data_IF_484799006833
#
_entry.id   IF_484799006833
#
_cell.length_a   1.000
_cell.length_b   1.000
_cell.length_c   1.000
_cell.angle_alpha   90.00
_cell.angle_beta   90.00
_cell.angle_gamma   90.00
#
_symmetry.space_group_name_H-M   'P 1'
#
loop_
_entity.id
_entity.type
_entity.pdbx_description
1 polymer ?
#
# COMPACT_ATOMS: atom_id res chain seq x y z
N UNK A 1 3.43 5.99 -0.50
CA UNK A 1 1.89 5.41 -1.01
C UNK A 1 1.40 4.05 -0.68
N UNK A 2 0.60 3.53 -0.29
CA UNK A 2 -0.22 2.57 -0.41
C UNK A 2 -1.25 1.98 -1.33
N UNK A 3 -1.49 0.87 -2.33
CA UNK A 3 -2.65 0.78 -3.11
C UNK A 3 -3.09 -0.55 -2.70
N UNK A 4 -4.55 -0.48 -2.15
CA UNK A 4 -5.45 -1.80 -2.18
C UNK A 4 -5.96 -1.98 -2.96
N UNK A 5 -6.18 -3.15 -3.89
CA UNK A 5 -6.62 -3.32 -4.83
C UNK A 5 -7.49 -4.76 -4.42
N UNK A 6 -8.83 -4.30 -4.91
CA UNK A 6 -10.07 -5.58 -4.42
C UNK A 6 -9.77 -6.02 -3.17
N UNK A 7 -9.54 -5.21 -2.02
CA UNK A 7 -8.55 -5.54 -1.08
C UNK A 7 -9.46 -4.94 0.23
N UNK A 8 -10.12 -5.01 1.58
CA UNK A 8 -10.40 -4.13 2.49
C UNK A 8 -9.12 -4.42 3.26
N UNK A 9 -8.74 -2.87 3.10
CA UNK A 9 -7.23 -2.82 4.35
C UNK A 9 -7.81 -3.27 5.75
N UNK A 10 -9.08 -3.48 6.19
CA UNK A 10 -9.51 -3.73 7.71
C UNK A 10 -8.70 -5.36 7.35
N UNK A 11 -9.48 -5.73 6.35
CA UNK A 11 -8.84 -7.28 6.50
C UNK A 11 -7.32 -7.14 6.38
N UNK A 12 -6.71 -6.49 5.38
CA UNK A 12 -4.75 -6.48 6.26
C UNK A 12 -5.03 -5.95 7.16
N UNK A 13 -5.02 -5.29 8.41
CA UNK A 13 -5.05 -4.92 9.21
C UNK A 13 -5.42 -5.43 9.81
N UNK A 14 -6.10 -6.39 10.26
CA UNK A 14 -6.36 -7.33 11.05
C UNK A 14 -6.42 -8.73 10.77
N UNK A 15 -5.69 -8.81 9.86
CA UNK A 15 -5.57 -10.33 9.03
C UNK A 15 -6.48 -11.23 9.07
N UNK A 16 -7.59 -10.66 8.57
CA UNK A 16 -9.32 -11.31 8.65
C UNK A 16 -9.68 -11.55 7.33
N UNK A 17 -11.21 -12.02 7.07
CA UNK A 17 -11.35 -12.49 5.99
C UNK A 17 -10.77 -13.41 4.89
N UNK A 18 -10.78 -13.17 3.87
CA UNK A 18 -10.13 -13.73 2.99
C UNK A 18 -8.31 -13.51 2.71
N UNK A 19 -8.00 -12.60 2.77
CA UNK A 19 -6.67 -11.84 2.91
C UNK A 19 -6.09 -12.88 4.16
N UNK A 20 -6.52 -12.67 5.26
CA UNK A 20 -5.92 -13.34 6.69
C UNK A 20 -6.22 -15.18 6.28
N UNK A 21 -7.36 -15.54 6.40
CA UNK A 21 -7.00 -17.08 5.46
C UNK A 21 -6.07 -17.31 4.61
N UNK A 22 -5.49 -16.61 3.71
CA UNK A 22 -4.52 -17.01 2.90
C UNK A 22 -3.00 -16.77 3.64
N UNK A 23 -3.10 -15.48 4.25
CA UNK A 23 -1.68 -15.00 5.29
C UNK A 23 -1.71 -16.67 6.30
N UNK A 24 -2.45 -16.67 6.95
CA UNK A 24 -2.49 -18.07 7.59
C UNK A 24 -1.88 -19.40 7.00
N UNK A 25 -2.06 -19.41 5.93
CA UNK A 25 -1.62 -20.95 4.83
C UNK A 25 -0.34 -20.59 4.57
N UNK A 26 -0.18 -19.62 4.12
CA UNK A 26 1.40 -18.95 4.00
C UNK A 26 2.30 -18.83 4.97
N UNK A 27 1.95 -18.67 6.03
CA UNK A 27 2.60 -18.76 7.06
C UNK A 27 3.02 -20.30 7.84
N UNK A 28 2.01 -21.29 7.43
CA UNK A 28 2.33 -22.98 7.86
C UNK A 28 3.07 -23.17 8.03
N UNK A 29 4.79 -23.38 6.85
CA UNK A 29 5.84 -23.13 7.27
C UNK A 29 6.71 -22.11 7.40
N UNK A 30 6.39 -21.22 8.10
CA UNK A 30 7.48 -20.07 8.60
C UNK A 30 7.91 -19.78 9.85
N UNK A 31 9.17 -19.63 10.11
CA UNK A 31 9.56 -19.55 11.42
C UNK A 31 8.76 -18.20 11.98
N UNK A 32 8.61 -18.48 13.46
CA UNK A 32 7.69 -17.66 14.33
C UNK A 32 7.99 -16.09 14.11
N UNK A 33 9.53 -15.87 14.08
CA UNK A 33 9.83 -14.12 14.03
C UNK A 33 9.27 -13.61 12.52
N UNK A 34 9.56 -13.85 11.41
CA UNK A 34 9.29 -13.81 9.90
C UNK A 34 7.32 -13.55 10.59
N UNK A 35 6.67 -14.57 10.16
CA UNK A 35 5.49 -14.00 11.19
C UNK A 35 4.96 -12.67 11.53
N UNK A 36 5.65 -12.88 12.75
CA UNK A 36 5.48 -11.68 14.02
C UNK A 36 5.73 -10.21 12.77
N UNK A 37 6.78 -10.16 12.14
CA UNK A 37 7.45 -9.07 11.50
C UNK A 37 6.62 -9.08 10.28
N UNK A 38 6.14 -10.03 9.56
CA UNK A 38 5.06 -9.94 8.59
C UNK A 38 3.55 -9.09 9.19
N UNK A 39 2.71 -9.34 10.16
CA UNK A 39 1.63 -8.86 10.99
C UNK A 39 2.01 -7.50 11.30
N UNK A 40 3.19 -7.22 12.16
CA UNK A 40 3.19 -5.93 12.24
C UNK A 40 3.54 -4.90 10.96
N UNK A 41 4.03 -5.62 9.92
CA UNK A 41 4.15 -4.53 8.68
C UNK A 41 2.69 -4.48 8.37
N UNK A 42 2.47 -5.02 8.23
CA UNK A 42 0.65 -5.39 7.13
C UNK A 42 0.46 -4.27 8.39
N UNK A 43 0.15 -4.11 9.35
CA UNK A 43 -1.01 -3.55 10.18
C UNK A 43 -0.60 -2.28 10.33
N UNK A 44 1.03 -1.63 10.03
CA UNK A 44 1.07 -0.53 9.88
C UNK A 44 0.87 -0.13 8.24
N UNK A 45 1.64 -0.78 7.19
CA UNK A 45 0.73 -0.13 5.79
C UNK A 45 -0.77 -0.10 5.42
N UNK A 46 -1.39 -0.92 6.11
CA UNK A 46 -3.00 -1.01 6.48
C UNK A 46 -3.66 0.45 6.99
N UNK A 47 -2.79 0.72 7.59
CA UNK A 47 -2.89 2.63 8.25
C UNK A 47 -2.20 3.83 7.45
N UNK A 48 -1.61 3.54 6.62
CA UNK A 48 -0.84 4.44 5.67
C UNK A 48 -2.18 4.74 4.70
N UNK A 49 -2.61 6.26 4.65
CA UNK A 49 -3.49 6.71 3.57
C UNK A 49 -2.99 6.29 2.10
N UNK A 50 -4.00 5.65 1.61
CA UNK A 50 -3.46 5.55 0.10
C UNK A 50 -5.06 4.82 -0.57
N UNK A 51 -4.69 4.46 -1.95
CA UNK A 51 -5.85 4.35 -2.54
C UNK A 51 -6.42 2.86 -2.46
N UNK A 52 -7.77 2.96 -2.90
CA UNK A 52 -8.17 1.65 -2.77
C UNK A 52 -9.26 1.29 -4.13
N UNK A 53 -8.86 0.70 -4.72
CA UNK A 53 -9.26 0.30 -6.13
C UNK A 53 -10.77 0.35 -6.24
N UNK A 54 -11.58 -0.14 -5.15
CA UNK A 54 -13.50 0.10 -5.07
C UNK A 54 -13.80 1.56 -4.96
N UNK A 55 -13.00 2.74 -4.63
CA UNK A 55 -13.48 3.92 -4.73
C UNK A 55 -13.30 4.42 -6.47
N UNK A 56 -12.70 4.09 -7.07
CA UNK A 56 -12.85 4.04 -8.52
C UNK A 56 -13.64 3.22 -9.73
N UNK A 57 -14.13 3.84 -10.53
CA UNK A 57 -14.71 3.72 -11.71
C UNK A 57 -14.54 2.90 -12.78
N UNK A 58 -12.91 3.34 -13.18
CA UNK A 58 -11.82 2.36 -13.70
C UNK A 58 -10.70 2.24 -13.14
N UNK A 59 -9.51 1.16 -13.44
CA UNK A 59 -8.45 1.40 -13.09
C UNK A 59 -7.49 2.30 -13.49
N UNK A 60 -7.73 2.73 -14.70
CA UNK A 60 -7.14 3.71 -15.68
C UNK A 60 -6.82 5.32 -14.94
N UNK A 61 -7.92 5.59 -14.42
CA UNK A 61 -8.23 6.69 -13.78
C UNK A 61 -7.43 6.79 -12.31
N UNK A 62 -7.79 5.39 -11.79
CA UNK A 62 -6.74 5.51 -10.43
C UNK A 62 -5.66 5.73 -10.52
N UNK A 63 -4.67 4.73 -11.96
CA UNK A 63 -3.41 4.93 -12.11
C UNK A 63 -2.80 6.42 -12.87
N UNK A 64 -3.80 6.93 -13.38
CA UNK A 64 -3.25 8.27 -13.55
C UNK A 64 -3.04 9.14 -12.56
N UNK A 65 -4.35 8.81 -11.42
CA UNK A 65 -4.31 9.95 -10.64
C UNK A 65 -2.65 9.30 -9.60
N UNK A 66 -2.03 7.68 -9.26
CA UNK A 66 -1.44 7.65 -8.69
C UNK A 66 -0.20 8.24 -9.40
N UNK A 67 0.14 7.94 -10.57
CA UNK A 67 1.31 9.03 -11.65
C UNK A 67 1.53 10.18 -11.23
N UNK A 68 0.39 10.73 -11.41
CA UNK A 68 0.11 11.99 -10.92
C UNK A 68 0.91 13.06 -9.61
N UNK A 69 0.15 12.26 -8.63
CA UNK A 69 0.80 12.31 -7.23
C UNK A 69 2.24 12.00 -7.04
N UNK A 70 2.44 10.91 -7.37
CA UNK A 70 3.92 10.40 -7.64
C UNK A 70 4.93 11.73 -8.29
N UNK A 71 4.54 11.87 -9.36
CA UNK A 71 4.87 12.81 -9.80
C UNK A 71 5.07 14.54 -9.39
N UNK A 72 4.20 14.17 -9.06
CA UNK A 72 3.95 16.03 -7.96
C UNK A 72 5.04 15.75 -6.79
N UNK A 73 5.25 15.10 -5.85
CA UNK A 73 5.77 14.43 -4.97
C UNK A 73 6.85 14.67 -5.89
N UNK A 74 7.12 13.88 -6.48
CA UNK A 74 8.94 14.24 -7.26
C UNK A 74 9.70 15.19 -7.57
N UNK A 75 8.80 16.41 -8.44
CA UNK A 75 9.25 17.90 -8.45
C UNK A 75 9.16 18.25 -7.05
N UNK A 76 8.87 18.36 -6.13
CA UNK A 76 8.34 18.87 -4.85
C UNK A 76 9.45 18.70 -4.44
N UNK A 77 10.15 17.34 -4.31
CA UNK A 77 11.83 16.99 -4.05
C UNK A 77 12.90 17.65 -4.61
N UNK A 78 12.58 18.29 -5.93
CA UNK A 78 13.96 18.39 -6.96
C UNK A 78 14.41 19.78 -6.51
N UNK A 79 13.36 20.88 -5.65
CA UNK A 79 13.61 21.77 -5.39
C UNK A 79 14.03 22.90 -6.52
N UNK A 80 13.75 24.50 -6.53
CA UNK A 80 14.28 25.18 -7.78
C UNK A 80 16.00 24.65 -8.14
N UNK A 81 16.34 24.11 -9.24
CA UNK A 81 17.69 24.32 -9.33
C UNK A 81 18.59 25.84 -9.19
N UNK A 82 19.24 25.74 -8.73
CA UNK A 82 19.69 27.14 -8.52
C UNK A 82 20.48 27.22 -9.38
N UNK A 83 20.16 27.52 -10.79
CA UNK A 83 20.77 28.27 -11.87
C UNK A 83 21.50 29.41 -11.38
N UNK A 84 22.82 29.08 -10.77
CA UNK A 84 23.54 30.35 -10.28
C UNK A 84 24.10 30.74 -12.01
N UNK A 85 24.12 31.98 -12.43
CA UNK A 85 24.30 32.51 -13.77
C UNK A 85 26.16 31.80 -14.14
#
# INVERSE_FOLDING_TARGET
MVVFYEVDPSDVKKLTGHFGRVFRKTCAEKIKDDIVRWRQALAKVATIAGYHSTNWDNEAAMIEQIANDISHKLNKFAGPSSETP
#
